data_IF_313681837481
#
_entry.id   IF_313681837481
#
_cell.length_a   1.000
_cell.length_b   1.000
_cell.length_c   1.000
_cell.angle_alpha   90.00
_cell.angle_beta   90.00
_cell.angle_gamma   90.00
#
_symmetry.space_group_name_H-M   'P 1'
#
loop_
_entity.id
_entity.type
_entity.pdbx_description
1 polymer ?
#
# COMPACT_ATOMS: atom_id res chain seq x y z
N UNK A 1 -18.81 33.70 14.68
CA UNK A 1 -18.89 33.31 13.15
C UNK A 1 -18.21 32.20 12.84
N UNK A 2 -16.87 31.87 13.79
CA UNK A 2 -16.13 30.35 13.88
C UNK A 2 -16.70 28.78 14.01
N UNK A 3 -18.03 29.25 14.91
CA UNK A 3 -18.03 27.80 15.44
C UNK A 3 -19.63 27.59 14.80
N UNK A 4 -20.05 27.97 13.69
CA UNK A 4 -20.97 27.75 12.60
C UNK A 4 -20.59 27.03 11.49
N UNK A 5 -18.80 27.52 10.47
CA UNK A 5 -18.35 26.67 10.49
C UNK A 5 -17.65 25.59 10.47
N UNK A 6 -17.16 25.20 11.74
CA UNK A 6 -16.71 24.39 12.62
C UNK A 6 -18.10 23.18 12.47
N UNK A 7 -19.31 23.44 12.87
CA UNK A 7 -19.84 22.41 13.05
C UNK A 7 -20.41 22.10 11.49
N UNK A 8 -20.42 22.95 10.29
CA UNK A 8 -20.71 22.27 9.10
C UNK A 8 -20.03 21.72 8.46
N UNK A 9 -18.27 22.25 8.95
CA UNK A 9 -17.69 20.35 8.59
C UNK A 9 -17.57 19.14 9.97
N UNK A 10 -17.82 19.59 10.73
CA UNK A 10 -18.27 17.72 11.53
C UNK A 10 -19.53 17.25 11.04
N UNK A 11 -20.14 18.03 9.96
CA UNK A 11 -21.52 17.63 9.60
C UNK A 11 -21.53 16.70 8.40
N UNK A 12 -20.54 17.44 7.36
CA UNK A 12 -20.08 17.29 6.50
C UNK A 12 -18.95 15.81 6.57
N UNK A 13 -18.30 15.68 7.26
CA UNK A 13 -17.78 14.64 7.64
C UNK A 13 -17.90 13.05 8.12
N UNK A 14 -19.22 13.29 8.87
CA UNK A 14 -20.52 12.39 9.41
C UNK A 14 -20.75 12.07 7.81
N UNK A 15 -21.04 12.60 7.15
CA UNK A 15 -22.06 12.30 6.27
C UNK A 15 -21.35 11.49 5.26
N UNK A 16 -20.15 11.95 4.77
CA UNK A 16 -18.87 11.13 4.33
C UNK A 16 -18.56 9.51 5.31
N UNK A 17 -18.09 10.04 6.43
CA UNK A 17 -18.31 8.16 7.20
C UNK A 17 -19.23 7.60 6.80
N UNK A 18 -21.01 8.09 7.11
CA UNK A 18 -21.71 7.21 6.46
C UNK A 18 -21.65 6.23 5.26
N UNK A 19 -21.90 7.41 4.17
CA UNK A 19 -21.17 6.66 3.00
C UNK A 19 -19.74 5.82 2.69
N UNK A 20 -18.84 5.71 3.54
CA UNK A 20 -17.88 5.16 3.36
C UNK A 20 -18.12 3.76 4.13
N UNK A 21 -18.83 4.02 5.12
CA UNK A 21 -19.95 3.07 5.90
C UNK A 21 -20.89 2.14 5.14
N UNK A 22 -21.47 2.62 4.34
CA UNK A 22 -22.49 1.62 2.83
C UNK A 22 -21.95 0.90 2.20
N UNK A 23 -20.55 1.86 1.81
CA UNK A 23 -19.18 1.34 0.47
C UNK A 23 -18.33 0.09 0.94
N UNK A 24 -18.45 -0.23 2.46
CA UNK A 24 -17.55 -1.40 3.31
C UNK A 24 -18.49 -1.93 3.53
N UNK A 25 -19.83 -1.76 3.11
CA UNK A 25 -20.91 -3.38 3.87
C UNK A 25 -20.83 -3.63 2.76
N UNK A 26 -20.93 -3.21 1.25
CA UNK A 26 -21.23 -3.54 -0.24
C UNK A 26 -20.45 -4.11 -0.73
N UNK A 27 -18.80 -4.04 0.24
CA UNK A 27 -17.86 -4.73 -0.26
C UNK A 27 -17.43 -6.40 0.66
N UNK A 28 -17.91 -6.01 1.70
CA UNK A 28 -17.98 -7.07 2.61
C UNK A 28 -19.13 -8.26 1.66
N UNK A 29 -20.03 -7.60 1.46
CA UNK A 29 -20.95 -8.44 0.73
C UNK A 29 -20.76 -8.95 -0.33
N UNK A 30 -19.59 -8.43 -1.40
CA UNK A 30 -19.23 -9.01 -2.84
C UNK A 30 -18.48 -9.90 -2.28
N UNK A 31 -17.07 -9.92 -1.22
CA UNK A 31 -15.95 -10.51 -0.31
C UNK A 31 -17.33 -11.66 -0.25
N UNK A 32 -18.16 -11.70 0.38
CA UNK A 32 -18.42 -12.76 0.80
C UNK A 32 -19.34 -13.29 -0.45
N UNK A 33 -19.55 -12.89 -1.53
CA UNK A 33 -19.84 -13.77 -2.25
C UNK A 33 -18.90 -14.56 -3.27
N UNK A 34 -17.59 -13.85 -3.51
CA UNK A 34 -16.32 -14.61 -3.88
C UNK A 34 -16.16 -15.04 -3.08
N UNK A 35 -15.94 -14.79 -1.85
CA UNK A 35 -15.70 -16.42 -0.87
C UNK A 35 -16.71 -17.66 -0.81
N UNK A 36 -18.17 -17.51 -0.85
CA UNK A 36 -18.90 -18.68 -1.61
C UNK A 36 -18.82 -19.18 -2.68
N UNK A 37 -18.43 -18.29 -3.92
CA UNK A 37 -17.75 -18.54 -5.53
C UNK A 37 -17.19 -19.51 -5.16
N UNK A 38 -15.48 -19.35 -4.73
CA UNK A 38 -14.55 -20.26 -3.92
C UNK A 38 -14.83 -21.33 -3.88
N UNK A 39 -15.95 -21.35 -2.43
CA UNK A 39 -16.05 -22.35 -1.62
C UNK A 39 -16.95 -23.39 -2.64
N UNK A 40 -17.34 -22.91 -4.06
CA UNK A 40 -18.70 -23.76 -4.36
C UNK A 40 -18.16 -24.59 -5.45
N UNK A 41 -16.57 -24.85 -5.72
CA UNK A 41 -15.95 -25.67 -6.10
C UNK A 41 -16.39 -27.44 -6.16
N UNK A 42 -17.49 -27.65 -6.50
CA UNK A 42 -18.52 -28.90 -6.50
C UNK A 42 -19.45 -28.44 -7.61
N UNK A 43 -19.37 -28.68 -8.87
CA UNK A 43 -20.51 -29.27 -9.96
C UNK A 43 -20.20 -28.32 -11.25
N UNK A 44 -19.50 -29.22 -12.17
CA UNK A 44 -19.55 -29.33 -13.64
C UNK A 44 -19.54 -28.19 -14.37
N UNK A 45 -17.84 -27.73 -14.58
CA UNK A 45 -17.70 -27.52 -15.96
C UNK A 45 -16.37 -27.83 -16.05
N UNK A 46 -15.61 -28.47 -17.41
CA UNK A 46 -14.14 -29.20 -17.72
C UNK A 46 -13.98 -28.18 -18.24
N UNK A 47 -12.65 -27.79 -17.48
CA UNK A 47 -11.70 -26.88 -17.90
C UNK A 47 -10.17 -27.80 -17.36
N UNK A 48 -9.27 -28.15 -18.52
CA UNK A 48 -8.14 -28.58 -17.74
C UNK A 48 -6.84 -27.66 -17.03
N UNK A 49 -7.19 -28.98 -15.66
CA UNK A 49 -6.32 -28.43 -13.97
C UNK A 49 -5.00 -28.93 -15.01
N UNK A 50 -3.92 -27.82 -15.33
CA UNK A 50 -2.55 -27.55 -15.49
C UNK A 50 -2.42 -28.29 -14.31
N UNK A 51 -2.40 -29.22 -13.43
CA UNK A 51 -1.28 -29.42 -12.47
C UNK A 51 0.11 -29.02 -12.54
N UNK A 52 0.45 -28.25 -11.53
CA UNK A 52 2.24 -27.91 -11.54
C UNK A 52 2.37 -29.30 -10.47
N UNK A 53 3.50 -29.94 -10.62
CA UNK A 53 4.03 -31.01 -10.00
C UNK A 53 4.60 -30.43 -9.35
N UNK A 54 4.18 -30.32 -7.67
CA UNK A 54 4.64 -30.39 -6.27
C UNK A 54 5.57 -31.61 -6.38
N UNK A 55 6.99 -31.32 -5.71
CA UNK A 55 7.80 -32.87 -5.88
C UNK A 55 7.47 -33.15 -5.02
N UNK A 56 7.50 -34.65 -5.08
CA UNK A 56 7.75 -35.50 -4.03
C UNK A 56 8.71 -35.28 -2.50
N UNK A 57 8.64 -34.53 -1.22
CA UNK A 57 9.56 -35.37 -0.28
C UNK A 57 8.31 -36.11 0.40
N UNK A 58 8.19 -37.06 0.45
CA UNK A 58 7.86 -38.51 2.09
C UNK A 58 8.67 -37.67 3.30
N UNK A 59 7.80 -37.90 4.17
CA UNK A 59 7.82 -38.56 5.57
C UNK A 59 6.70 -37.52 6.39
N UNK A 60 5.99 -38.49 6.80
CA UNK A 60 4.95 -38.60 8.27
C UNK A 60 4.21 -37.63 8.59
N UNK A 61 2.63 -38.00 8.58
CA UNK A 61 1.44 -37.25 9.78
C UNK A 61 2.54 -37.33 10.75
N UNK A 62 1.69 -36.11 11.94
CA UNK A 62 1.01 -36.33 12.90
C UNK A 62 -0.08 -35.01 13.33
N UNK A 63 -1.28 -35.17 13.19
CA UNK A 63 -2.10 -34.26 13.89
C UNK A 63 -1.87 -33.78 15.36
N UNK A 64 -2.22 -32.47 15.64
CA UNK A 64 -3.05 -32.29 16.85
C UNK A 64 -2.97 -30.81 16.41
N UNK A 65 -4.86 -30.39 16.75
CA UNK A 65 -4.88 -29.21 17.51
C UNK A 65 -4.28 -27.87 18.03
N UNK A 66 -5.51 -26.83 18.35
CA UNK A 66 -5.09 -25.21 18.10
C UNK A 66 -4.79 -24.31 19.43
N UNK A 67 -4.24 -23.32 19.07
CA UNK A 67 -4.13 -22.17 19.49
C UNK A 67 -3.07 -22.34 21.02
N UNK A 68 -2.34 -20.65 21.33
CA UNK A 68 -2.57 -18.87 21.17
C UNK A 68 -1.22 -18.69 21.31
N UNK A 69 -0.76 -17.77 20.52
CA UNK A 69 0.30 -16.43 20.57
C UNK A 69 1.00 -16.91 21.99
N UNK A 70 1.61 -15.14 22.08
CA UNK A 70 2.81 -14.80 21.05
C UNK A 70 4.00 -14.31 21.39
N UNK A 71 5.06 -13.50 20.29
CA UNK A 71 5.88 -12.62 20.66
C UNK A 71 6.33 -11.71 19.81
N UNK A 72 7.00 -10.62 19.49
CA UNK A 72 7.42 -9.63 18.83
C UNK A 72 8.92 -10.19 19.02
N UNK A 73 9.65 -10.05 17.81
CA UNK A 73 11.34 -9.44 18.00
C UNK A 73 11.71 -9.17 16.30
N UNK A 74 11.84 -7.54 16.61
CA UNK A 74 12.63 -7.05 15.65
C UNK A 74 13.77 -7.90 14.89
N UNK A 75 13.96 -7.89 13.27
CA UNK A 75 15.26 -7.90 12.82
C UNK A 75 15.18 -7.71 11.18
N UNK A 76 15.58 -6.49 10.76
CA UNK A 76 15.98 -5.57 9.57
C UNK A 76 16.60 -6.72 8.85
N UNK A 77 16.39 -6.83 7.55
CA UNK A 77 17.00 -7.50 6.72
C UNK A 77 16.65 -7.03 5.16
N UNK A 78 17.53 -5.70 5.02
CA UNK A 78 17.11 -5.11 3.40
C UNK A 78 18.51 -5.78 2.35
N UNK A 79 18.30 -6.87 2.04
CA UNK A 79 19.28 -7.75 1.07
C UNK A 79 18.33 -8.46 -0.30
N UNK A 80 17.25 -8.64 0.66
CA UNK A 80 16.26 -9.72 -0.52
C UNK A 80 15.74 -9.27 -1.79
N UNK A 81 16.17 -8.23 -1.97
CA UNK A 81 15.21 -7.27 -2.83
C UNK A 81 16.04 -7.48 -4.58
N UNK A 82 17.03 -8.45 -4.36
CA UNK A 82 18.15 -8.24 -5.87
C UNK A 82 18.30 -9.31 -6.38
N UNK A 83 18.09 -10.10 -5.45
CA UNK A 83 18.06 -12.06 -5.69
C UNK A 83 16.63 -12.41 -6.37
N UNK A 84 15.38 -11.78 -5.86
CA UNK A 84 14.17 -12.73 -6.39
C UNK A 84 13.83 -11.57 -7.77
N UNK A 85 14.63 -11.10 -8.42
CA UNK A 85 14.43 -10.64 -9.19
C UNK A 85 15.47 -10.97 -10.34
N UNK A 86 16.83 -11.35 -9.88
CA UNK A 86 17.28 -12.27 -10.98
C UNK A 86 16.68 -13.44 -11.17
N UNK A 87 16.30 -14.48 -10.29
CA UNK A 87 15.73 -15.62 -10.39
C UNK A 87 14.27 -15.42 -11.30
N UNK A 88 13.70 -14.34 -11.19
CA UNK A 88 12.23 -14.45 -11.87
C UNK A 88 12.64 -13.92 -13.66
N UNK A 89 13.74 -13.34 -13.48
CA UNK A 89 14.21 -13.07 -15.09
C UNK A 89 14.82 -14.49 -15.51
N UNK A 90 15.34 -15.34 -14.79
CA UNK A 90 15.75 -16.94 -15.16
C UNK A 90 14.60 -17.87 -15.35
N UNK A 91 13.92 -18.04 -14.76
CA UNK A 91 12.57 -18.24 -14.59
C UNK A 91 11.44 -17.79 -16.31
N UNK A 92 11.64 -16.73 -16.53
CA UNK A 92 11.62 -16.61 -17.91
C UNK A 92 12.36 -16.57 -18.87
N UNK A 93 13.56 -17.08 -18.73
CA UNK A 93 14.46 -17.38 -19.96
C UNK A 93 14.33 -18.98 -20.09
N UNK A 94 13.92 -19.53 -18.74
CA UNK A 94 13.96 -20.99 -19.07
C UNK A 94 12.35 -21.38 -19.33
N UNK A 95 11.27 -20.88 -19.28
CA UNK A 95 10.06 -20.70 -19.82
C UNK A 95 10.09 -20.83 -21.13
N UNK A 96 10.78 -19.32 -21.52
CA UNK A 96 10.52 -19.45 -23.53
C UNK A 96 11.91 -19.96 -24.51
N UNK A 97 13.13 -20.81 -23.55
CA UNK A 97 13.86 -21.70 -23.15
C UNK A 97 12.88 -23.22 -23.98
N UNK A 98 11.93 -23.19 -23.35
CA UNK A 98 11.02 -24.57 -23.21
C UNK A 98 10.20 -24.46 -23.63
N UNK A 99 9.62 -23.11 -24.26
CA UNK A 99 8.31 -23.12 -25.14
C UNK A 99 9.13 -23.14 -26.98
N UNK A 100 10.32 -22.36 -27.33
CA UNK A 100 10.80 -22.68 -28.21
C UNK A 100 11.30 -24.06 -28.85
N UNK A 101 12.16 -24.69 -27.55
CA UNK A 101 11.89 -26.63 -28.12
C UNK A 101 10.45 -26.62 -28.15
N UNK A 102 9.81 -26.59 -27.89
CA UNK A 102 8.44 -27.80 -28.01
C UNK A 102 8.19 -26.92 -29.13
N UNK A 103 8.18 -25.68 -29.69
CA UNK A 103 7.66 -25.05 -30.93
C UNK A 103 8.43 -25.72 -32.47
N UNK A 104 9.90 -26.06 -31.97
CA UNK A 104 10.84 -26.53 -32.65
C UNK A 104 9.87 -28.41 -32.58
N UNK A 105 10.14 -28.85 -32.15
CA UNK A 105 9.58 -30.39 -31.89
C UNK A 105 8.57 -30.30 -32.87
N UNK A 106 7.26 -29.23 -32.21
CA UNK A 106 6.03 -29.27 -33.14
C UNK A 106 6.13 -28.86 -34.78
N UNK A 107 7.35 -28.39 -35.00
CA UNK A 107 7.61 -28.46 -36.61
C UNK A 107 7.99 -29.21 -37.29
N UNK A 108 8.88 -29.83 -36.61
CA UNK A 108 9.65 -31.24 -36.84
C UNK A 108 8.01 -32.35 -36.93
N UNK A 109 7.53 -32.22 -35.97
CA UNK A 109 6.16 -33.46 -36.21
C UNK A 109 5.01 -33.13 -37.45
N UNK A 110 4.91 -31.80 -37.65
CA UNK A 110 4.12 -30.87 -38.81
C UNK A 110 4.86 -31.72 -40.11
N UNK A 111 5.91 -30.97 -40.16
CA UNK A 111 6.62 -31.59 -41.80
C UNK A 111 6.85 -32.83 -41.39
N UNK A 112 7.29 -34.18 -40.39
CA UNK A 112 7.04 -35.68 -40.43
C UNK A 112 5.37 -35.65 -41.40
N UNK A 113 4.25 -35.60 -40.76
CA UNK A 113 2.99 -35.85 -41.15
C UNK A 113 2.74 -35.47 -42.65
N UNK A 114 3.31 -34.41 -43.00
CA UNK A 114 3.12 -33.48 -44.27
C UNK A 114 3.71 -34.78 -45.24
N UNK A 115 5.16 -34.75 -45.18
CA UNK A 115 5.68 -35.82 -46.03
C UNK A 115 5.25 -37.73 -45.70
N UNK A 116 4.81 -38.07 -44.45
CA UNK A 116 3.45 -38.84 -44.84
C UNK A 116 2.15 -38.86 -45.60
N UNK A 117 1.82 -37.35 -45.37
CA UNK A 117 0.23 -37.32 -46.22
C UNK A 117 0.51 -37.52 -47.69
N UNK A 118 1.66 -36.43 -48.30
CA UNK A 118 2.63 -37.16 -49.77
C UNK A 118 2.66 -37.86 -49.68
N UNK A 119 3.13 -38.87 -49.29
CA UNK A 119 3.56 -40.02 -49.73
C UNK A 119 2.06 -41.36 -49.73
N UNK A 120 1.19 -40.92 -48.31
CA UNK A 120 0.09 -41.80 -48.52
C UNK A 120 -1.03 -41.40 -50.25
N UNK A 121 -0.86 -40.17 -50.59
CA UNK A 121 -1.44 -39.28 -51.26
C UNK A 121 -0.91 -40.33 -52.84
N UNK A 122 0.40 -40.29 -52.71
CA UNK A 122 1.19 -41.12 -54.00
C UNK A 122 0.94 -42.65 -53.95
N UNK A 123 0.69 -42.84 -52.96
CA UNK A 123 0.01 -44.43 -53.16
C UNK A 123 -1.09 -44.86 -53.43
N UNK A 124 -2.04 -44.11 -52.98
CA UNK A 124 -3.99 -44.08 -53.41
C UNK A 124 -3.45 -43.69 -54.93
N UNK A 125 -2.93 -42.70 -55.33
CA UNK A 125 -2.85 -42.45 -56.75
C UNK A 125 -2.46 -43.57 -57.73
N UNK A 126 -1.56 -44.03 -57.67
CA UNK A 126 -0.92 -45.67 -57.96
C UNK A 126 -2.56 -46.59 -57.46
N UNK A 127 -2.71 -46.44 -56.41
CA UNK A 127 -3.76 -47.87 -56.38
C UNK A 127 -4.53 -47.23 -56.89
N UNK A 128 -5.30 -46.29 -57.98
CA UNK A 128 -6.47 -45.67 -58.55
C UNK A 128 -6.29 -46.21 -59.89
N UNK A 129 -4.96 -45.86 -60.49
CA UNK A 129 -4.18 -46.44 -61.58
C UNK A 129 -4.53 -47.44 -61.99
N UNK A 130 -4.16 -48.45 -60.81
CA UNK A 130 -3.48 -49.90 -61.14
C UNK A 130 -5.47 -50.10 -61.11
N UNK A 131 -6.46 -49.76 -60.60
CA UNK A 131 -7.85 -49.90 -60.28
C UNK A 131 -8.37 -49.91 -61.82
N UNK A 132 -7.89 -48.84 -62.46
CA UNK A 132 -8.53 -48.44 -64.12
C UNK A 132 -8.29 -49.28 -64.98
N UNK A 133 -6.56 -49.60 -64.64
CA UNK A 133 -5.96 -50.99 -65.51
C UNK A 133 -6.80 -52.20 -65.34
N UNK A 134 -7.33 -52.56 -64.45
CA UNK A 134 -8.36 -53.69 -64.11
C UNK A 134 -9.36 -53.75 -64.63
N UNK A 135 -10.33 -52.27 -64.66
CA UNK A 135 -11.54 -52.32 -65.70
C UNK A 135 -11.54 -52.45 -66.50
N UNK A 136 -10.39 -52.59 -67.59
CA UNK A 136 -10.44 -52.62 -69.20
C UNK A 136 -10.18 -54.54 -69.34
N UNK A 137 -10.12 -55.46 -68.60
CA UNK A 137 -10.14 -56.98 -69.04
C UNK A 137 -11.19 -57.60 -67.81
N UNK A 138 -12.52 -58.19 -68.04
CA UNK A 138 -13.15 -58.76 -67.93
C UNK A 138 -14.11 -58.86 -68.78
N UNK A 139 -14.23 -59.39 -69.98
CA UNK A 139 -15.47 -59.93 -70.71
C UNK A 139 -15.29 -61.30 -71.10
N UNK A 140 -15.60 -62.48 -70.94
CA UNK A 140 -15.86 -64.14 -71.63
C UNK A 140 -15.93 -65.30 -70.50
N UNK A 141 -16.92 -65.51 -70.42
CA UNK A 141 -17.03 -66.89 -69.37
C UNK A 141 -17.87 -67.98 -70.50
N UNK A 142 -17.35 -68.93 -71.39
CA UNK A 142 -17.42 -70.23 -71.85
C UNK A 142 -19.21 -70.42 -72.04
N UNK A 143 -19.06 -70.88 -73.40
CA UNK A 143 -20.13 -71.99 -73.66
C UNK A 143 -19.66 -73.17 -74.47
N UNK A 144 -20.53 -74.41 -74.02
CA UNK A 144 -19.54 -75.60 -74.17
C UNK A 144 -21.02 -76.45 -74.59
N UNK A 145 -21.28 -76.41 -76.07
CA UNK A 145 -22.55 -77.86 -76.90
C UNK A 145 -21.88 -78.92 -77.29
N UNK A 146 -22.53 -80.19 -76.58
CA UNK A 146 -22.12 -81.62 -76.68
C UNK A 146 -22.63 -81.82 -78.09
N UNK A 147 -21.75 -82.63 -78.81
CA UNK A 147 -22.45 -82.69 -80.18
C UNK A 147 -22.22 -84.63 -79.98
N UNK A 148 -23.47 -84.86 -80.86
CA UNK A 148 -24.02 -86.51 -80.73
C UNK A 148 -23.14 -87.18 -81.22
N UNK A 149 -22.82 -88.71 -80.87
CA UNK A 149 -22.09 -89.70 -81.63
C UNK A 149 -23.58 -91.01 -82.16
N UNK A 150 -23.54 -91.11 -83.48
CA UNK A 150 -24.49 -92.09 -83.89
C UNK A 150 -23.24 -93.08 -84.85
N UNK A 151 -24.00 -94.55 -84.32
CA UNK A 151 -23.24 -95.69 -84.63
C UNK A 151 -23.53 -96.38 -86.31
N UNK A 152 -22.63 -96.73 -86.84
CA UNK A 152 -22.49 -98.24 -87.25
C UNK A 152 -24.23 -99.25 -87.45
N UNK A 153 -23.69 -99.88 -88.50
CA UNK A 153 -24.28 -101.33 -88.90
C UNK A 153 -25.27 -101.17 -89.66
N UNK A 154 -25.64 -102.29 -90.37
CA UNK A 154 -25.12 -102.96 -91.33
C UNK A 154 -26.07 -104.53 -90.97
N UNK A 155 -26.21 -105.02 -92.42
CA UNK A 155 -27.09 -106.40 -92.71
C UNK A 155 -28.13 -107.06 -92.41
N UNK A 156 -28.30 -107.61 -93.17
CA UNK A 156 -29.12 -108.60 -93.51
C UNK A 156 -30.06 -109.63 -92.85
N UNK A 157 -31.17 -109.98 -93.14
CA UNK A 157 -32.20 -110.13 -93.75
C UNK A 157 -32.57 -112.01 -93.94
N UNK A 158 -32.91 -112.64 -93.30
CA UNK A 158 -33.99 -113.83 -93.83
C UNK A 158 -34.61 -114.58 -92.55
N UNK A 159 -36.55 -114.45 -92.11
CA UNK A 159 -36.51 -115.49 -91.95
C UNK A 159 -38.37 -115.00 -91.34
N UNK A 160 -39.76 -115.12 -92.50
CA UNK A 160 -40.77 -114.84 -92.41
C UNK A 160 -41.59 -115.85 -91.41
N UNK A 161 -42.45 -115.03 -91.06
CA UNK A 161 -43.78 -115.34 -89.85
C UNK A 161 -44.03 -115.47 -88.41
N UNK A 162 -42.28 -114.93 -87.68
CA UNK A 162 -41.78 -114.53 -86.41
C UNK A 162 -42.53 -113.30 -86.86
N UNK A 163 -42.06 -112.21 -87.96
CA UNK A 163 -41.90 -110.97 -87.71
C UNK A 163 -43.46 -109.83 -87.57
N UNK A 164 -44.72 -111.05 -87.61
CA UNK A 164 -45.67 -109.72 -87.24
C UNK A 164 -45.74 -109.82 -85.72
N UNK A 165 -45.59 -110.42 -85.07
CA UNK A 165 -45.61 -111.12 -83.33
C UNK A 165 -44.22 -110.47 -82.85
N UNK A 166 -43.24 -110.52 -83.79
CA UNK A 166 -42.08 -110.01 -82.99
C UNK A 166 -42.43 -108.55 -83.79
N UNK A 167 -42.73 -107.23 -84.50
CA UNK A 167 -43.47 -106.31 -84.49
C UNK A 167 -44.50 -105.67 -83.52
N UNK A 168 -45.53 -106.69 -83.36
CA UNK A 168 -46.42 -106.37 -81.82
C UNK A 168 -45.54 -106.30 -80.86
N UNK A 169 -45.17 -107.50 -80.52
CA UNK A 169 -44.19 -107.70 -78.97
C UNK A 169 -42.88 -105.98 -79.03
N UNK A 170 -42.29 -105.53 -80.31
CA UNK A 170 -41.75 -104.61 -80.12
C UNK A 170 -42.60 -103.82 -80.20
N UNK A 171 -43.71 -103.17 -80.49
CA UNK A 171 -44.25 -102.31 -80.45
C UNK A 171 -44.87 -102.07 -79.15
N UNK A 172 -45.32 -103.11 -78.33
CA UNK A 172 -45.35 -103.30 -77.19
C UNK A 172 -44.61 -102.62 -76.08
N UNK A 173 -43.27 -103.35 -76.50
CA UNK A 173 -41.98 -103.11 -76.09
C UNK A 173 -41.66 -101.61 -75.86
N UNK A 174 -41.82 -101.03 -77.11
CA UNK A 174 -41.68 -99.58 -77.18
C UNK A 174 -42.40 -98.50 -76.79
N UNK A 175 -44.02 -99.20 -76.85
CA UNK A 175 -44.71 -97.75 -75.63
C UNK A 175 -44.58 -98.30 -74.09
N UNK A 176 -44.42 -99.33 -73.88
CA UNK A 176 -43.86 -99.54 -71.83
C UNK A 176 -42.52 -99.24 -72.03
N UNK A 177 -41.24 -98.51 -72.86
CA UNK A 177 -40.55 -97.66 -72.57
C UNK A 177 -40.65 -96.50 -72.78
N UNK A 178 -41.54 -96.19 -73.60
CA UNK A 178 -42.15 -95.04 -73.84
C UNK A 178 -42.74 -94.45 -72.36
N UNK A 179 -43.71 -95.22 -71.69
CA UNK A 179 -44.47 -94.85 -70.44
C UNK A 179 -43.73 -94.98 -69.46
N UNK A 180 -42.70 -95.52 -69.04
CA UNK A 180 -41.73 -95.92 -68.32
C UNK A 180 -40.52 -94.47 -68.51
N UNK A 181 -40.69 -93.93 -69.34
CA UNK A 181 -39.53 -92.92 -69.98
C UNK A 181 -40.46 -91.71 -69.47
N UNK A 182 -41.72 -91.56 -69.80
CA UNK A 182 -42.46 -90.22 -69.20
C UNK A 182 -42.76 -90.44 -67.83
N UNK A 183 -42.84 -91.96 -67.39
CA UNK A 183 -42.68 -91.94 -65.58
C UNK A 183 -41.72 -91.59 -64.89
N UNK A 184 -40.79 -91.61 -65.71
CA UNK A 184 -39.48 -91.22 -64.77
C UNK A 184 -39.65 -89.74 -65.39
N UNK A 185 -40.07 -88.89 -65.76
CA UNK A 185 -39.84 -87.79 -66.75
C UNK A 185 -40.66 -87.43 -65.66
N UNK A 186 -41.86 -87.61 -65.24
CA UNK A 186 -42.66 -87.05 -64.34
C UNK A 186 -42.65 -87.30 -62.97
N UNK A 187 -41.91 -88.17 -62.37
CA UNK A 187 -41.27 -88.06 -61.26
C UNK A 187 -40.05 -87.29 -60.66
N UNK A 188 -39.30 -86.97 -62.25
CA UNK A 188 -38.35 -86.16 -61.95
C UNK A 188 -38.80 -84.89 -62.01
N UNK A 189 -40.13 -84.26 -62.48
CA UNK A 189 -41.02 -83.30 -62.39
C UNK A 189 -41.31 -83.33 -61.08
N UNK A 190 -41.31 -83.97 -60.72
CA UNK A 190 -42.48 -83.89 -59.25
C UNK A 190 -41.01 -84.08 -58.67
N UNK A 191 -40.29 -84.50 -58.50
CA UNK A 191 -38.89 -84.05 -57.26
C UNK A 191 -38.67 -82.49 -57.59
N UNK A 192 -38.39 -82.07 -59.06
CA UNK A 192 -38.55 -80.51 -59.16
C UNK A 192 -39.48 -79.75 -58.63
N UNK A 193 -40.64 -79.90 -58.69
CA UNK A 193 -41.34 -79.25 -57.34
C UNK A 193 -41.47 -79.38 -56.41
N UNK A 194 -41.25 -80.29 -55.85
CA UNK A 194 -41.07 -80.50 -54.24
C UNK A 194 -40.26 -79.79 -54.34
N UNK A 195 -39.08 -79.74 -54.68
CA UNK A 195 -37.71 -78.89 -54.22
C UNK A 195 -37.91 -77.52 -54.33
N UNK A 196 -38.82 -76.96 -55.51
CA UNK A 196 -38.97 -75.63 -55.27
C UNK A 196 -40.18 -75.23 -54.24
N UNK A 197 -41.37 -76.42 -54.12
CA UNK A 197 -41.98 -75.57 -52.64
C UNK A 197 -40.94 -76.17 -51.30
N UNK A 198 -40.51 -76.94 -51.12
CA UNK A 198 -39.34 -76.84 -50.42
C UNK A 198 -38.75 -75.19 -50.15
N UNK A 199 -37.97 -74.82 -51.41
CA UNK A 199 -37.30 -73.51 -51.48
C UNK A 199 -38.41 -72.60 -51.57
N UNK A 200 -39.40 -72.48 -51.70
CA UNK A 200 -40.22 -71.22 -51.21
C UNK A 200 -40.75 -71.22 -50.08
N UNK A 201 -41.09 -72.27 -49.30
CA UNK A 201 -41.13 -72.39 -47.96
C UNK A 201 -40.06 -71.64 -46.88
N UNK A 202 -38.93 -72.09 -47.36
CA UNK A 202 -37.58 -71.62 -46.68
C UNK A 202 -37.43 -70.36 -47.11
N UNK A 203 -38.03 -69.93 -48.13
CA UNK A 203 -37.74 -68.21 -48.84
C UNK A 203 -38.73 -67.35 -47.68
N UNK A 204 -39.95 -67.31 -47.46
CA UNK A 204 -41.35 -67.18 -46.72
C UNK A 204 -41.17 -67.38 -45.39
N UNK A 205 -39.97 -68.72 -44.56
CA UNK A 205 -40.23 -68.24 -43.17
C UNK A 205 -38.68 -67.76 -43.25
N UNK A 206 -37.83 -66.81 -44.09
CA UNK A 206 -37.08 -66.13 -43.95
C UNK A 206 -37.29 -64.84 -43.86
N UNK A 207 -38.23 -64.90 -44.68
CA UNK A 207 -38.99 -62.88 -44.96
C UNK A 207 -39.11 -62.16 -43.94
N UNK A 208 -40.04 -62.91 -42.75
CA UNK A 208 -40.48 -62.47 -41.72
C UNK A 208 -39.10 -61.98 -41.05
N UNK A 209 -38.28 -62.22 -40.60
CA UNK A 209 -37.08 -61.90 -40.23
C UNK A 209 -36.31 -60.88 -40.68
N UNK A 210 -36.44 -61.06 -42.09
CA UNK A 210 -35.55 -59.68 -42.74
C UNK A 210 -36.15 -58.39 -42.90
N UNK A 211 -37.75 -59.00 -42.76
CA UNK A 211 -38.58 -57.50 -42.43
C UNK A 211 -38.56 -57.08 -41.49
N UNK A 212 -38.42 -57.69 -40.36
CA UNK A 212 -38.17 -57.26 -39.12
C UNK A 212 -36.93 -56.48 -38.66
N UNK A 213 -35.81 -57.14 -39.17
CA UNK A 213 -34.29 -56.93 -39.19
C UNK A 213 -34.61 -55.54 -40.00
N UNK A 214 -35.52 -55.01 -41.25
CA UNK A 214 -35.21 -54.01 -42.07
C UNK A 214 -35.92 -53.00 -40.91
N UNK A 215 -36.61 -53.25 -40.56
CA UNK A 215 -37.78 -52.55 -39.55
C UNK A 215 -36.78 -51.50 -38.37
N UNK A 216 -36.32 -52.50 -38.13
CA UNK A 216 -35.21 -52.18 -36.59
C UNK A 216 -34.20 -50.84 -37.42
N UNK A 217 -33.33 -51.25 -38.50
CA UNK A 217 -32.47 -50.48 -39.15
C UNK A 217 -33.01 -49.23 -39.90
N UNK A 218 -34.14 -49.04 -40.21
CA UNK A 218 -35.08 -47.80 -40.18
C UNK A 218 -34.74 -47.19 -38.87
N UNK A 219 -35.87 -47.79 -37.67
CA UNK A 219 -35.35 -46.92 -36.67
C UNK A 219 -34.39 -46.87 -36.19
N UNK A 220 -33.48 -47.40 -36.11
CA UNK A 220 -32.09 -46.82 -36.25
C UNK A 220 -31.32 -45.84 -36.70
N UNK A 221 -31.54 -45.65 -37.90
CA UNK A 221 -31.28 -45.02 -38.73
C UNK A 221 -32.53 -43.63 -38.59
N UNK A 222 -33.51 -43.52 -38.35
CA UNK A 222 -34.24 -42.47 -38.24
C UNK A 222 -33.83 -42.17 -36.75
N UNK A 223 -33.17 -42.87 -35.85
CA UNK A 223 -32.41 -42.10 -34.34
C UNK A 223 -31.20 -41.51 -34.49
N UNK A 224 -30.36 -41.70 -35.45
CA UNK A 224 -29.01 -41.69 -35.89
C UNK A 224 -29.55 -40.27 -36.95
N UNK A 225 -30.34 -40.55 -37.66
CA UNK A 225 -30.46 -38.67 -38.40
C UNK A 225 -30.83 -37.67 -37.35
N UNK A 226 -31.48 -38.17 -36.14
CA UNK A 226 -32.18 -37.17 -35.23
C UNK A 226 -31.00 -36.63 -34.48
N UNK A 227 -30.24 -37.53 -34.19
CA UNK A 227 -28.89 -37.12 -33.54
C UNK A 227 -28.12 -36.35 -34.47
N UNK A 228 -27.44 -36.78 -36.11
CA UNK A 228 -26.97 -35.92 -36.85
C UNK A 228 -27.72 -33.89 -36.85
N UNK A 229 -28.96 -34.08 -36.54
CA UNK A 229 -29.61 -33.07 -36.98
C UNK A 229 -29.71 -32.23 -35.59
N UNK A 230 -29.71 -32.56 -34.72
CA UNK A 230 -29.50 -32.30 -33.28
C UNK A 230 -28.02 -31.23 -33.17
N UNK A 231 -26.63 -32.43 -33.54
CA UNK A 231 -25.32 -31.80 -33.16
C UNK A 231 -25.46 -30.71 -34.66
N UNK A 232 -25.70 -31.12 -35.72
CA UNK A 232 -25.64 -30.21 -36.89
C UNK A 232 -26.20 -28.83 -35.85
N UNK A 233 -27.26 -28.76 -35.52
CA UNK A 233 -27.72 -27.31 -34.63
C UNK A 233 -27.23 -26.89 -33.97
N UNK A 234 -26.57 -27.30 -32.96
CA UNK A 234 -25.54 -27.42 -31.54
C UNK A 234 -24.23 -26.25 -32.88
N UNK A 235 -23.66 -27.14 -33.49
CA UNK A 235 -22.49 -26.38 -33.93
C UNK A 235 -23.06 -25.57 -34.72
N UNK A 236 -24.01 -25.35 -35.43
CA UNK A 236 -24.38 -24.12 -36.11
C UNK A 236 -24.59 -22.92 -35.29
N UNK A 237 -25.21 -23.29 -33.97
CA UNK A 237 -25.36 -21.93 -32.87
C UNK A 237 -24.14 -21.98 -32.00
N UNK A 238 -23.14 -22.43 -32.07
CA UNK A 238 -21.88 -22.18 -31.58
C UNK A 238 -21.44 -21.62 -32.78
N UNK A 239 -21.20 -21.88 -33.93
CA UNK A 239 -21.06 -21.11 -34.97
C UNK A 239 -21.79 -19.46 -35.02
N UNK A 240 -22.50 -19.33 -34.61
CA UNK A 240 -23.24 -17.74 -34.82
C UNK A 240 -22.62 -17.40 -33.23
N UNK A 241 -22.09 -18.23 -32.09
CA UNK A 241 -22.17 -17.41 -30.83
C UNK A 241 -20.21 -16.71 -31.06
N UNK A 242 -19.84 -17.99 -32.01
CA UNK A 242 -18.13 -17.75 -31.69
C UNK A 242 -18.20 -16.05 -33.35
N UNK A 243 -18.95 -16.19 -34.12
CA UNK A 243 -19.11 -15.51 -34.70
C UNK A 243 -19.34 -13.85 -34.15
N UNK A 244 -20.26 -14.38 -33.43
CA UNK A 244 -21.11 -12.60 -32.60
C UNK A 244 -19.70 -12.14 -31.88
N UNK A 245 -18.91 -13.29 -31.04
CA UNK A 245 -17.87 -13.10 -30.27
C UNK A 245 -16.66 -12.42 -30.85
N UNK A 246 -16.20 -12.95 -32.10
CA UNK A 246 -15.43 -12.16 -33.15
C UNK A 246 -15.94 -10.96 -33.37
N UNK A 247 -17.12 -10.47 -33.69
CA UNK A 247 -17.80 -9.07 -34.14
C UNK A 247 -17.40 -8.02 -32.75
N UNK A 248 -17.69 -8.95 -31.39
CA UNK A 248 -17.64 -8.05 -30.46
C UNK A 248 -15.93 -7.52 -30.11
N UNK A 249 -15.15 -8.13 -29.88
CA UNK A 249 -13.53 -8.32 -30.34
C UNK A 249 -13.14 -6.75 -31.37
N UNK A 250 -13.69 -7.35 -32.30
CA UNK A 250 -13.46 -6.37 -33.58
C UNK A 250 -13.76 -4.97 -32.80
N UNK A 251 -14.87 -4.80 -32.54
CA UNK A 251 -15.54 -3.33 -32.00
C UNK A 251 -14.67 -2.93 -30.56
N UNK A 252 -13.61 -4.08 -30.26
CA UNK A 252 -13.40 -3.72 -28.63
C UNK A 252 -11.67 -2.96 -29.62
N UNK A 253 -11.49 -3.88 -30.57
CA UNK A 253 -9.90 -3.50 -30.99
C UNK A 253 -10.42 -2.06 -31.41
N UNK A 254 -11.40 -1.93 -31.97
CA UNK A 254 -11.73 -0.62 -32.77
C UNK A 254 -11.73 0.99 -31.72
N UNK A 255 -12.45 0.56 -30.79
CA UNK A 255 -12.37 1.36 -29.52
C UNK A 255 -11.88 1.31 -28.77
N UNK A 256 -10.08 0.70 -28.92
CA UNK A 256 -9.33 0.75 -28.02
C UNK A 256 -8.17 1.79 -28.78
N UNK A 257 -8.03 1.36 -30.22
CA UNK A 257 -7.37 1.84 -31.05
C UNK A 257 -7.82 3.52 -30.85
N UNK A 258 -8.86 3.45 -30.97
CA UNK A 258 -9.45 5.26 -31.27
C UNK A 258 -9.50 5.67 -30.04
N UNK A 259 -9.25 4.74 -28.66
CA UNK A 259 -9.05 5.53 -27.32
C UNK A 259 -7.01 5.88 -26.80
N UNK A 260 -6.57 5.12 -27.48
CA UNK A 260 -5.09 5.08 -28.15
C UNK A 260 -4.81 6.28 -28.91
N UNK A 261 -5.41 6.52 -29.88
CA UNK A 261 -5.34 8.00 -30.54
C UNK A 261 -6.15 9.24 -29.69
N UNK A 262 -7.01 8.99 -29.42
CA UNK A 262 -7.28 10.25 -28.41
C UNK A 262 -6.39 10.73 -27.22
N UNK A 263 -6.06 9.57 -26.60
CA UNK A 263 -4.99 9.54 -25.82
C UNK A 263 -4.04 10.51 -25.59
N UNK A 264 -3.26 9.95 -27.27
CA UNK A 264 -2.19 10.60 -27.94
C UNK A 264 -2.01 11.90 -28.03
N UNK A 265 -3.34 12.67 -28.51
CA UNK A 265 -3.95 13.72 -29.51
C UNK A 265 -3.50 14.45 -27.70
N UNK A 266 -4.54 14.09 -26.86
CA UNK A 266 -4.64 14.86 -25.69
C UNK A 266 -3.13 15.19 -25.26
N UNK A 267 -2.30 13.97 -25.29
CA UNK A 267 -1.03 14.40 -24.69
C UNK A 267 -0.48 15.41 -25.44
N UNK A 268 -0.31 15.16 -26.77
CA UNK A 268 0.23 16.18 -27.58
C UNK A 268 -0.25 17.51 -27.38
N UNK A 269 -1.67 17.92 -27.20
CA UNK A 269 -1.89 19.13 -27.18
C UNK A 269 -2.16 19.59 -25.84
N UNK A 270 -1.73 18.72 -24.40
CA UNK A 270 -1.04 19.16 -23.23
C UNK A 270 0.60 19.92 -23.67
N UNK A 271 0.65 19.20 -24.11
CA UNK A 271 2.42 19.87 -24.35
C UNK A 271 2.32 20.83 -25.04
N UNK A 272 1.65 21.18 -26.48
CA UNK A 272 1.49 22.59 -26.91
C UNK A 272 1.46 23.26 -26.11
N UNK A 273 0.16 22.95 -24.87
CA UNK A 273 -0.62 24.22 -23.98
C UNK A 273 0.79 24.43 -23.28
N UNK A 274 1.47 23.26 -22.51
CA UNK A 274 3.12 23.69 -21.69
C UNK A 274 3.96 24.62 -22.59
N UNK A 275 4.02 24.37 -23.48
CA UNK A 275 5.10 25.13 -24.58
C UNK A 275 4.32 26.49 -24.79
N UNK A 276 3.00 26.66 -24.94
CA UNK A 276 2.74 28.02 -24.81
C UNK A 276 2.54 28.64 -23.75
N UNK A 277 2.36 28.07 -22.47
CA UNK A 277 2.56 29.25 -21.43
C UNK A 277 3.74 28.78 -21.19
N UNK A 278 4.98 28.68 -21.24
CA UNK A 278 6.71 28.87 -21.35
C UNK A 278 6.62 29.99 -21.90
N UNK A 279 6.22 30.01 -23.12
CA UNK A 279 6.26 31.25 -23.71
C UNK A 279 5.85 32.60 -23.96
N UNK A 280 4.41 32.35 -23.62
CA UNK A 280 3.25 33.20 -22.61
C UNK A 280 4.28 34.27 -21.64
N UNK A 281 5.18 33.07 -20.64
CA UNK A 281 5.24 33.50 -19.25
C UNK A 281 6.84 34.20 -19.92
N UNK A 282 6.73 35.62 -20.27
CA UNK A 282 7.95 36.38 -20.30
C UNK A 282 9.04 36.24 -19.55
N UNK A 283 10.10 35.22 -19.85
CA UNK A 283 11.34 35.02 -18.77
C UNK A 283 11.76 36.17 -18.50
N UNK A 284 12.02 37.25 -19.07
CA UNK A 284 12.66 38.59 -19.05
C UNK A 284 11.75 39.36 -17.71
N UNK A 285 10.98 39.56 -17.98
CA UNK A 285 9.65 40.14 -16.49
C UNK A 285 9.74 39.27 -15.74
N UNK A 286 9.54 37.70 -15.64
CA UNK A 286 9.94 36.76 -14.41
C UNK A 286 11.30 36.92 -13.60
N UNK A 287 12.22 37.09 -14.70
CA UNK A 287 13.45 37.04 -13.76
C UNK A 287 14.00 38.51 -13.55
N UNK A 288 13.22 39.70 -13.58
CA UNK A 288 13.30 41.39 -13.66
C UNK A 288 12.21 41.35 -12.28
N UNK A 289 11.33 40.57 -11.67
CA UNK A 289 10.72 40.37 -10.59
C UNK A 289 11.51 39.72 -10.00
N UNK A 290 12.11 38.45 -9.61
CA UNK A 290 12.76 37.58 -9.21
C UNK A 290 14.31 38.47 -8.03
N UNK A 291 14.74 39.74 -9.65
CA UNK A 291 15.83 40.47 -8.83
C UNK A 291 15.28 41.84 -8.30
N UNK A 292 13.95 42.10 -8.45
CA UNK A 292 13.03 43.07 -7.17
C UNK A 292 12.92 42.18 -6.23
N UNK A 293 12.32 41.36 -6.10
CA UNK A 293 12.12 40.45 -5.03
C UNK A 293 13.32 40.34 -3.82
N UNK A 294 14.75 39.77 -5.00
CA UNK A 294 16.14 39.57 -4.30
C UNK A 294 16.33 41.12 -3.55
N UNK A 295 16.39 42.47 -3.60
CA UNK A 295 16.55 43.21 -3.83
C UNK A 295 15.52 43.71 -2.51
N UNK A 296 14.22 43.80 -2.46
CA UNK A 296 13.39 44.67 -1.47
C UNK A 296 13.88 43.63 -0.13
N UNK A 297 14.20 41.97 -0.34
CA UNK A 297 14.45 41.41 0.63
C UNK A 297 15.44 41.22 1.52
N UNK A 298 16.94 41.79 0.71
CA UNK A 298 17.90 42.49 1.01
C UNK A 298 18.21 44.18 2.41
N UNK A 299 16.75 44.26 1.32
CA UNK A 299 16.78 46.29 1.64
C UNK A 299 15.77 45.53 3.30
N UNK A 300 14.88 45.30 3.31
CA UNK A 300 14.38 44.42 4.52
C UNK A 300 15.48 44.02 5.88
N UNK A 301 15.58 43.31 5.51
CA UNK A 301 17.06 42.83 6.23
C UNK A 301 18.25 43.79 7.10
N UNK A 302 18.67 44.53 6.02
CA UNK A 302 19.72 45.71 6.07
C UNK A 302 18.46 46.59 7.36
N UNK A 303 17.11 46.92 7.20
CA UNK A 303 16.33 47.63 8.39
C UNK A 303 15.93 46.65 9.44
N UNK A 304 15.96 45.66 9.50
CA UNK A 304 16.12 44.87 10.59
C UNK A 304 17.16 45.21 11.18
N UNK A 305 18.09 45.09 10.88
CA UNK A 305 19.51 45.27 11.22
C UNK A 305 20.14 46.28 12.48
N UNK A 306 19.84 47.37 11.37
CA UNK A 306 19.56 48.72 11.72
C UNK A 306 18.63 48.77 12.97
N UNK A 307 17.33 48.87 12.80
CA UNK A 307 16.20 48.27 14.25
C UNK A 307 17.01 48.40 15.51
N UNK A 308 17.37 46.73 15.21
CA UNK A 308 18.20 46.36 15.97
C UNK A 308 19.32 47.27 16.87
N UNK A 309 20.38 47.59 15.77
CA UNK A 309 21.13 48.23 16.50
C UNK A 309 20.45 49.67 17.40
N UNK A 310 19.59 50.40 16.66
CA UNK A 310 18.87 50.97 17.52
C UNK A 310 18.25 50.90 18.32
N UNK A 311 17.40 49.92 18.74
CA UNK A 311 17.16 49.72 20.46
C UNK A 311 18.06 49.21 21.42
N UNK A 312 19.27 48.54 20.81
CA UNK A 312 20.70 48.50 21.33
C UNK A 312 20.97 49.76 21.99
N UNK A 313 20.95 51.17 21.46
CA UNK A 313 21.37 52.32 21.70
C UNK A 313 20.14 52.72 22.64
N UNK A 314 19.12 52.83 22.56
CA UNK A 314 18.12 53.14 23.20
C UNK A 314 18.08 52.18 24.85
N UNK A 315 17.98 51.32 25.13
CA UNK A 315 18.15 50.31 25.97
C UNK A 315 19.76 51.10 26.75
N UNK A 316 20.52 50.95 26.29
CA UNK A 316 21.89 51.77 26.54
C UNK A 316 21.46 53.18 27.26
N UNK A 317 21.39 53.97 26.76
CA UNK A 317 20.59 55.65 26.96
C UNK A 317 19.58 55.26 28.16
N UNK A 318 18.47 54.22 28.23
CA UNK A 318 17.67 53.94 29.55
C UNK A 318 18.71 54.18 30.66
N UNK A 319 19.68 53.00 30.37
CA UNK A 319 20.10 52.99 31.57
C UNK A 319 21.14 54.03 32.56
N UNK A 320 21.81 54.35 30.87
CA UNK A 320 22.56 55.92 31.73
C UNK A 320 21.08 57.07 32.00
N UNK A 321 20.30 56.71 31.71
CA UNK A 321 19.45 57.89 32.71
C UNK A 321 18.89 57.66 33.31
N UNK A 322 18.89 56.36 33.77
CA UNK A 322 18.89 55.55 35.55
C UNK A 322 19.67 56.16 36.39
N UNK A 323 20.96 56.09 36.12
CA UNK A 323 22.33 56.55 36.74
C UNK A 323 22.36 57.85 37.16
N UNK A 324 22.30 58.80 36.22
CA UNK A 324 21.77 60.35 36.28
C UNK A 324 20.67 60.44 36.92
N UNK A 325 19.55 59.85 36.92
CA UNK A 325 18.38 60.28 37.73
C UNK A 325 19.37 59.76 39.82
N UNK A 326 19.64 58.82 39.68
CA UNK A 326 20.16 58.66 41.10
C UNK A 326 21.51 59.64 41.42
N UNK A 327 22.13 59.84 40.55
CA UNK A 327 23.06 61.07 41.08
C UNK A 327 22.52 62.30 41.40
N UNK A 328 21.65 62.55 40.35
CA UNK A 328 21.02 64.08 40.16
C UNK A 328 20.26 63.95 42.29
N UNK A 329 19.42 62.66 42.52
CA UNK A 329 18.83 62.75 43.78
C UNK A 329 20.19 62.78 44.78
N UNK A 330 21.69 62.09 44.65
CA UNK A 330 22.21 62.32 45.48
C UNK A 330 23.37 63.71 45.64
N UNK A 331 23.04 64.04 44.75
CA UNK A 331 23.73 65.56 44.59
C UNK A 331 22.40 66.27 45.31
N UNK A 332 21.12 66.00 45.38
CA UNK A 332 20.37 67.11 45.77
C UNK A 332 20.31 66.47 47.60
N UNK A 333 20.41 65.57 47.99
CA UNK A 333 20.82 65.13 49.23
C UNK A 333 22.16 65.68 49.69
N UNK A 334 22.94 65.40 49.56
CA UNK A 334 24.20 66.26 49.45
C UNK A 334 24.19 67.98 50.14
N UNK A 335 23.81 68.27 48.88
CA UNK A 335 23.15 70.31 48.85
C UNK A 335 22.33 70.62 50.39
N UNK A 336 21.03 69.30 50.14
CA UNK A 336 20.83 69.69 51.62
C UNK A 336 21.30 69.37 52.89
N UNK A 337 21.82 68.51 53.08
CA UNK A 337 22.41 67.98 54.44
C UNK A 337 23.50 69.09 54.39
N UNK A 338 24.24 69.88 53.23
CA UNK A 338 25.44 71.18 53.30
C UNK A 338 24.59 72.42 53.84
N UNK A 339 23.16 72.63 54.05
CA UNK A 339 22.63 73.52 54.10
C UNK A 339 21.90 73.42 55.44
N UNK A 340 21.55 72.28 55.77
CA UNK A 340 20.75 71.69 57.22
C UNK A 340 22.38 72.23 58.26
N UNK A 341 23.58 71.48 58.06
CA UNK A 341 24.78 71.48 58.44
C UNK A 341 25.55 72.59 59.06
N UNK A 342 25.26 73.98 57.81
CA UNK A 342 25.35 75.28 57.87
C UNK A 342 24.88 75.54 59.14
N UNK A 343 23.09 75.76 59.18
CA UNK A 343 22.38 76.15 59.75
C UNK A 343 22.20 76.10 61.14
N UNK A 344 22.82 74.63 61.57
CA UNK A 344 23.05 74.19 62.92
C UNK A 344 24.10 74.32 63.27
N UNK A 345 25.25 75.25 62.79
CA UNK A 345 26.58 75.59 62.90
C UNK A 345 26.34 76.87 63.38
N UNK A 346 25.74 77.82 62.72
CA UNK A 346 25.45 79.27 62.94
C UNK A 346 24.72 78.93 64.28
N UNK A 347 24.04 78.04 64.46
CA UNK A 347 22.77 78.18 65.54
C UNK A 347 23.34 78.10 66.97
N UNK A 348 24.76 76.89 66.92
CA UNK A 348 25.54 77.18 67.66
C UNK A 348 26.44 77.84 68.35
N UNK A 349 26.98 78.43 66.72
CA UNK A 349 27.67 79.71 67.08
C UNK A 349 26.70 81.09 67.60
N UNK A 350 25.46 81.31 66.96
CA UNK A 350 24.89 82.12 68.29
C UNK A 350 24.41 81.58 69.45
N UNK A 351 24.85 80.37 70.04
CA UNK A 351 24.41 80.08 71.59
C UNK A 351 25.66 80.40 72.40
N UNK A 352 26.80 79.61 71.37
CA UNK A 352 27.96 79.83 71.76
C UNK A 352 28.62 81.54 72.01
N UNK A 353 27.65 82.67 71.28
CA UNK A 353 27.93 83.63 71.72
C UNK A 353 27.18 84.65 72.71
N UNK A 354 25.85 84.28 73.03
CA UNK A 354 25.31 84.07 74.16
C UNK A 354 25.88 83.76 75.55
N UNK A 355 26.11 82.29 75.19
CA UNK A 355 26.81 82.19 76.30
C UNK A 355 28.27 83.07 76.97
N UNK A 356 29.23 83.27 75.86
CA UNK A 356 30.31 84.05 76.16
C UNK A 356 29.29 85.05 76.69
N UNK A 357 28.74 85.49 76.58
CA UNK A 357 27.93 86.96 77.23
C UNK A 357 27.68 86.86 78.40
N UNK A 358 26.42 86.25 78.55
CA UNK A 358 26.54 85.52 79.83
C UNK A 358 27.46 85.42 80.84
N UNK A 359 28.76 84.43 80.09
CA UNK A 359 30.13 84.57 81.25
C UNK A 359 30.19 85.76 81.77
N UNK A 360 30.77 86.53 80.46
CA UNK A 360 31.13 88.30 80.82
C UNK A 360 30.66 88.70 81.89
N UNK A 361 29.18 88.59 81.86
CA UNK A 361 28.22 89.76 83.01
C UNK A 361 28.63 88.93 84.47
N UNK A 362 28.72 87.43 84.45
CA UNK A 362 28.84 86.91 85.55
C UNK A 362 30.30 87.23 86.17
N UNK A 363 31.36 86.95 85.06
CA UNK A 363 32.28 87.73 85.57
C UNK A 363 32.52 88.90 85.86
N UNK A 364 32.22 89.98 85.34
CA UNK A 364 31.55 91.51 85.70
C UNK A 364 31.09 91.18 87.19
N UNK A 365 30.31 90.78 87.25
CA UNK A 365 29.71 90.67 88.48
C UNK A 365 30.33 90.15 89.74
N UNK A 366 30.64 89.16 89.25
CA UNK A 366 31.64 88.79 90.26
C UNK A 366 32.54 89.41 90.73
N UNK A 367 33.77 89.89 90.07
CA UNK A 367 34.60 91.28 89.81
C UNK A 367 34.02 92.61 90.75
N UNK A 368 32.78 92.70 90.53
CA UNK A 368 31.97 93.76 91.04
C UNK A 368 31.69 93.35 92.73
N UNK A 369 31.53 91.87 93.11
CA UNK A 369 31.41 91.45 94.22
C UNK A 369 32.96 91.56 94.98
N UNK A 370 33.92 91.24 94.27
CA UNK A 370 35.07 91.14 95.10
C UNK A 370 35.50 93.05 95.18
N UNK A 371 35.17 93.47 94.16
CA UNK A 371 35.90 95.04 94.38
C UNK A 371 34.99 95.86 95.35
N UNK A 372 33.40 95.20 95.65
CA UNK A 372 32.20 96.09 96.40
C UNK A 372 32.66 95.57 97.63
N UNK A 373 33.59 96.63 98.38
CA UNK A 373 34.29 96.45 99.87
C UNK A 373 34.45 95.16 100.69
N UNK A 374 33.99 94.14 99.69
CA UNK A 374 33.98 92.77 100.81
C UNK A 374 35.33 92.20 100.94
N UNK A 375 36.05 92.37 99.21
CA UNK A 375 37.40 91.95 99.58
C UNK A 375 38.09 93.07 100.48
N UNK A 376 37.88 94.42 100.17
CA UNK A 376 38.81 95.45 100.68
C UNK A 376 38.73 95.22 102.59
N UNK A 377 37.33 94.78 102.75
CA UNK A 377 37.28 95.00 104.24
C UNK A 377 37.73 93.44 104.81
N UNK A 378 37.69 92.69 104.40
CA UNK A 378 38.79 90.78 104.53
C UNK A 378 39.95 90.91 104.05
N UNK A 379 40.41 91.96 103.05
CA UNK A 379 42.31 92.56 103.14
C UNK A 379 42.24 93.68 104.19
N UNK A 380 41.40 94.40 104.41
CA UNK A 380 42.13 95.14 105.72
C UNK A 380 41.59 94.96 107.26
N UNK A 381 41.12 93.34 107.38
CA UNK A 381 40.74 92.69 108.32
C UNK A 381 42.00 91.69 107.87
N UNK A 382 42.13 91.27 107.57
CA UNK A 382 44.08 90.48 107.04
C UNK A 382 45.26 91.31 107.12
N UNK A 383 45.22 92.75 106.90
CA UNK A 383 46.20 94.35 107.03
C UNK A 383 46.04 94.58 108.30
N UNK A 384 45.34 94.16 108.96
CA UNK A 384 45.33 94.07 110.69
C UNK A 384 46.77 93.47 111.64
N UNK A 385 46.69 92.32 110.52
CA UNK A 385 47.66 91.06 110.90
C UNK A 385 48.73 90.59 109.99
N UNK A 386 48.91 91.63 108.85
CA UNK A 386 49.68 90.94 107.76
C UNK A 386 51.67 91.54 107.87
N UNK A 387 52.23 90.67 109.27
CA UNK A 387 53.22 90.54 108.80
C UNK A 387 53.84 89.38 108.00
N UNK A 388 54.99 89.15 107.60
CA UNK A 388 55.59 87.97 107.09
C UNK A 388 55.11 87.20 106.01
N UNK A 389 55.47 87.91 104.26
CA UNK A 389 57.05 87.03 104.28
C UNK A 389 56.42 86.42 102.99
N UNK A 390 57.43 86.59 102.04
CA UNK A 390 57.37 85.58 100.85
C UNK A 390 56.76 83.86 100.37
N UNK A 391 56.82 83.61 99.61
CA UNK A 391 58.07 83.60 98.39
C UNK A 391 57.65 82.96 97.16
N UNK A 392 58.27 82.92 96.16
CA UNK A 392 58.41 82.53 94.27
C UNK A 392 57.73 81.31 94.61
N UNK A 393 57.70 80.74 92.93
CA UNK A 393 57.84 79.82 92.65
C UNK A 393 56.47 78.61 92.70
N UNK A 394 56.03 78.36 91.33
CA UNK A 394 56.17 76.96 90.74
C UNK A 394 54.92 77.21 89.79
N UNK A 395 55.64 77.24 88.52
CA UNK A 395 55.31 76.30 87.34
C UNK A 395 55.04 75.11 87.07
N UNK A 396 53.83 74.12 87.18
CA UNK A 396 53.93 72.89 86.61
C UNK A 396 53.41 71.34 87.23
N UNK A 397 52.59 70.78 86.82
CA UNK A 397 52.07 69.84 86.86
C UNK A 397 51.25 69.50 88.21
N UNK A 398 49.74 69.38 87.69
CA UNK A 398 49.16 68.08 88.36
C UNK A 398 47.56 67.90 87.91
N UNK A 399 47.01 67.24 87.20
CA UNK A 399 46.51 66.41 86.98
C UNK A 399 44.88 66.01 87.56
N UNK A 400 43.98 65.67 87.25
CA UNK A 400 42.72 64.19 87.42
C UNK A 400 41.95 64.84 88.85
N UNK A 401 40.78 65.36 88.88
CA UNK A 401 39.49 64.96 89.07
C UNK A 401 38.57 65.30 88.68
N UNK A 402 37.62 64.96 87.69
CA UNK A 402 36.86 63.57 87.17
C UNK A 402 35.85 63.67 86.60
N UNK A 403 35.16 62.44 85.64
CA UNK A 403 33.94 62.10 85.34
C UNK A 403 33.07 63.08 84.31
N UNK A 404 33.67 62.73 83.16
CA UNK A 404 32.72 63.09 81.87
C UNK A 404 33.31 61.56 80.95
N UNK A 405 32.25 60.70 80.76
CA UNK A 405 31.56 60.39 80.23
C UNK A 405 32.46 59.34 79.65
N UNK A 406 31.21 57.67 80.61
CA UNK A 406 31.66 56.30 80.56
C UNK A 406 30.05 56.20 80.14
N UNK A 407 29.90 56.80 79.36
CA UNK A 407 28.44 56.48 78.13
C UNK A 407 28.54 55.86 77.37
N UNK A 408 29.64 56.41 76.10
CA UNK A 408 29.26 56.09 74.44
C UNK A 408 29.65 54.68 73.75
N UNK A 409 30.50 54.13 74.51
CA UNK A 409 30.69 52.31 73.99
C UNK A 409 29.92 51.26 74.35
N UNK A 410 29.16 51.40 74.99
CA UNK A 410 28.23 50.41 75.45
C UNK A 410 26.96 50.40 74.66
N UNK A 411 27.00 51.36 73.29
CA UNK A 411 25.59 51.46 73.02
C UNK A 411 26.24 51.14 71.54
N UNK A 412 27.39 50.46 71.23
CA UNK A 412 27.55 49.63 69.64
C UNK A 412 27.63 48.16 69.96
N UNK A 413 27.16 47.58 70.86
CA UNK A 413 27.42 46.64 71.58
C UNK A 413 26.01 45.63 71.47
N UNK A 414 24.98 46.67 71.23
CA UNK A 414 23.55 45.91 70.93
C UNK A 414 22.82 46.23 69.36
N UNK A 415 23.73 45.46 68.59
CA UNK A 415 23.07 46.03 66.74
C UNK A 415 23.48 44.32 66.25
N UNK A 416 24.02 43.33 66.95
CA UNK A 416 23.55 41.99 66.15
C UNK A 416 22.46 42.05 65.39
N UNK A 417 22.38 41.77 63.81
CA UNK A 417 21.25 41.79 63.33
C UNK A 417 20.50 41.12 63.30
N UNK A 418 19.04 40.80 64.12
CA UNK A 418 18.71 39.49 64.66
C UNK A 418 18.11 38.83 63.65
N UNK A 419 18.56 38.03 63.00
CA UNK A 419 18.12 37.26 61.46
C UNK A 419 17.23 36.42 61.70
N UNK A 420 15.77 37.13 61.95
CA UNK A 420 14.28 36.19 62.14
C UNK A 420 13.98 36.10 60.96
N UNK A 421 13.54 34.47 60.68
CA UNK A 421 12.67 34.15 60.11
C UNK A 421 11.03 34.96 60.29
N UNK A 422 10.33 35.34 58.90
CA UNK A 422 9.07 36.31 59.04
C UNK A 422 7.81 34.91 59.17
N UNK A 423 8.44 34.18 58.96
CA UNK A 423 6.91 32.99 59.08
C UNK A 423 6.96 32.39 60.35
N UNK A 424 7.96 31.88 60.72
CA UNK A 424 7.84 30.79 62.48
C UNK A 424 8.46 31.48 63.38
N UNK A 425 9.27 32.99 63.38
CA UNK A 425 10.09 33.73 64.10
C UNK A 425 11.13 33.10 64.84
N UNK A 426 11.67 31.64 64.32
CA UNK A 426 13.02 31.35 64.51
C UNK A 426 13.99 32.64 64.16
N UNK A 427 14.85 33.12 65.41
CA UNK A 427 15.95 33.98 65.12
C UNK A 427 17.48 33.06 65.12
N UNK A 428 17.72 33.64 63.87
CA UNK A 428 19.33 32.67 63.55
C UNK A 428 20.39 33.54 63.61
N UNK A 429 21.94 32.99 63.22
CA UNK A 429 22.80 33.50 64.08
C UNK A 429 23.68 34.69 62.70
N UNK A 430 22.87 34.35 61.36
CA UNK A 430 24.06 34.97 60.39
C UNK A 430 22.39 34.80 59.14
N UNK A 431 22.66 35.40 58.15
CA UNK A 431 21.71 36.40 56.53
C UNK A 431 21.79 34.94 55.82
N UNK A 432 23.15 34.20 55.84
CA UNK A 432 22.96 33.01 55.05
C UNK A 432 21.96 31.33 55.22
N UNK A 433 22.19 31.54 56.88
CA UNK A 433 21.67 30.51 57.61
C UNK A 433 20.19 30.60 57.37
N UNK A 434 19.62 31.98 57.74
CA UNK A 434 18.32 32.39 57.32
C UNK A 434 17.75 32.20 56.34
N UNK A 435 18.65 32.59 55.27
CA UNK A 435 18.21 32.40 53.70
C UNK A 435 17.71 30.52 53.32
N UNK A 436 18.46 29.96 53.50
CA UNK A 436 18.35 28.49 54.09
C UNK A 436 17.22 28.15 54.19
N UNK A 437 17.22 28.39 55.83
CA UNK A 437 15.89 27.79 56.90
C UNK A 437 14.83 29.01 55.81
N UNK A 438 14.21 30.24 55.29
CA UNK A 438 13.47 30.99 54.41
C UNK A 438 12.47 30.44 53.33
N UNK A 439 13.78 29.48 52.87
CA UNK A 439 13.36 28.33 51.72
C UNK A 439 12.84 27.44 51.65
N UNK A 440 13.28 26.82 52.69
CA UNK A 440 12.62 25.59 53.15
C UNK A 440 11.33 25.42 54.14
N UNK A 441 11.30 26.44 54.78
CA UNK A 441 9.85 27.14 55.90
C UNK A 441 9.03 27.59 54.77
N UNK A 442 9.42 28.32 53.59
CA UNK A 442 7.97 28.29 52.31
C UNK A 442 7.39 27.23 52.10
N UNK A 443 7.68 25.98 51.69
CA UNK A 443 6.61 24.67 51.66
C UNK A 443 5.90 24.61 52.99
#
# INVERSE_FOLDING_TARGET
VPKAEAEQEVEQLKTQVARLQAEKVDLLGIISELQLKLNSDGCEDSFVEIRMAEGEADVATKEIKPSPGPTRTDSTDTSKSAEGARNYLEFEALTVSQLLLCLREGKQKVERLELALKEAKERISDFEKKAKDRCEIETQTEGRTEQEKEEEKGTETVGSEVEPLNLQVTTLFKELQEAHTKLSEAELMKKRLQEKCQALERKNSATPSELNEKQELVYNNRKLELQVESMRSEIKMEQAKTEDEKSKLATLQLTHNRLLQEYNNALKTTEELKRRESEKVDKVVLQELNGKLELAEKALASKQLQMDEMKQTVAKQEKDLETMAVLRAQMEVYCSDFHAERAAREKIHEEKEQLALQLAILLRDNNAFEDGGSRQSLMEMQSRHGARASDADQQAYLVQRGAEDRNWMQQEQQNIPVHSCPKCGEVLPDIDTLLIHVTDCII
#
